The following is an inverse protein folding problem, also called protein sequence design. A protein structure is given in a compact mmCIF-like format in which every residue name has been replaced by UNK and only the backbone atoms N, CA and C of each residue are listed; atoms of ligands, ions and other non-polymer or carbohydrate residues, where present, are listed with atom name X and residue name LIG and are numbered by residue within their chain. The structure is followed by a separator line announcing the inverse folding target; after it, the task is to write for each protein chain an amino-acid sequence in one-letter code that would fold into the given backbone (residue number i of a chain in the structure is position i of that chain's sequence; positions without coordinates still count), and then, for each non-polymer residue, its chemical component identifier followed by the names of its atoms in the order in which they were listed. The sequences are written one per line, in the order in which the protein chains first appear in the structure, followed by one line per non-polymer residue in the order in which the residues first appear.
data_IF_118306204150
#
_entry.id   IF_118306204150
#
_cell.length_a   1.000
_cell.length_b   1.000
_cell.length_c   1.000
_cell.angle_alpha   90.00
_cell.angle_beta   90.00
_cell.angle_gamma   90.00
#
_symmetry.space_group_name_H-M   'P 1'
#
loop_
_entity.id
_entity.type
_entity.pdbx_description
1 polymer ?
#
# COMPACT_ATOMS: atom_id res chain seq x y z
N UNK A 1 28.62 27.13 28.98
CA UNK A 1 29.15 25.91 28.80
C UNK A 1 28.74 25.53 27.38
N UNK A 2 29.71 25.12 26.84
CA UNK A 2 29.27 25.28 25.00
C UNK A 2 28.48 23.60 24.56
N UNK A 3 27.14 23.38 25.03
CA UNK A 3 26.57 22.29 24.38
C UNK A 3 26.42 21.84 23.07
N UNK A 4 27.28 20.15 23.23
CA UNK A 4 27.66 19.21 21.83
C UNK A 4 26.73 19.57 20.91
N UNK A 5 26.70 20.11 19.93
CA UNK A 5 25.78 20.30 18.86
C UNK A 5 25.99 19.21 17.94
N UNK A 6 27.03 18.55 17.69
CA UNK A 6 27.26 17.28 17.18
C UNK A 6 26.51 16.08 17.59
N UNK A 7 26.47 16.20 18.95
CA UNK A 7 25.94 15.11 19.71
C UNK A 7 24.26 15.22 19.23
N UNK A 8 23.62 16.09 19.35
CA UNK A 8 22.32 16.66 19.31
C UNK A 8 21.98 16.40 18.31
N UNK A 9 22.87 16.42 16.76
CA UNK A 9 22.47 16.05 15.50
C UNK A 9 22.57 14.93 15.42
N UNK A 10 23.51 13.67 15.93
CA UNK A 10 23.11 12.37 15.85
C UNK A 10 21.72 11.71 16.45
N UNK A 11 21.63 12.44 17.84
CA UNK A 11 20.82 11.70 18.31
C UNK A 11 19.35 11.95 17.71
N UNK A 12 19.33 13.29 16.62
CA UNK A 12 18.16 13.40 16.13
C UNK A 12 18.08 12.78 15.16
N UNK A 13 18.96 12.67 14.38
CA UNK A 13 19.04 11.36 13.06
C UNK A 13 18.86 9.93 13.66
N UNK A 14 19.21 9.32 14.53
CA UNK A 14 18.65 8.13 15.09
C UNK A 14 17.29 8.01 15.18
N UNK A 15 16.60 8.93 16.15
CA UNK A 15 15.02 9.24 16.31
C UNK A 15 14.50 9.67 15.01
N UNK A 16 14.65 9.97 13.69
CA UNK A 16 14.35 10.04 12.60
C UNK A 16 14.40 8.53 12.02
N UNK A 17 15.63 7.71 12.47
CA UNK A 17 15.99 6.41 11.70
C UNK A 17 14.61 5.38 12.55
N UNK A 18 14.57 5.30 14.08
CA UNK A 18 14.14 4.73 14.74
C UNK A 18 12.07 4.88 14.42
N UNK A 19 11.96 5.72 13.97
CA UNK A 19 10.27 6.45 13.39
C UNK A 19 10.33 5.81 12.09
N UNK A 20 11.08 5.84 11.48
CA UNK A 20 11.41 5.22 9.66
C UNK A 20 11.03 3.46 9.67
N UNK A 21 11.68 3.18 10.83
CA UNK A 21 12.11 0.88 11.09
C UNK A 21 11.13 0.50 11.56
N UNK A 22 9.70 1.33 12.20
CA UNK A 22 8.76 0.46 12.49
C UNK A 22 8.11 -0.25 10.82
N UNK A 23 8.66 -0.93 10.62
CA UNK A 23 7.96 -1.78 9.39
C UNK A 23 7.13 -2.44 10.25
N UNK A 24 5.83 -2.10 9.82
CA UNK A 24 5.33 -3.13 10.56
C UNK A 24 5.06 -4.51 9.96
N UNK A 25 5.13 -5.40 10.08
CA UNK A 25 5.71 -6.83 9.74
C UNK A 25 4.99 -7.73 9.79
N UNK A 26 3.82 -7.52 9.17
CA UNK A 26 2.19 -8.39 8.67
C UNK A 26 2.99 -10.03 8.39
N UNK A 27 2.60 -10.53 9.39
CA UNK A 27 2.91 -11.77 8.67
C UNK A 27 2.02 -12.80 7.66
N UNK A 28 2.70 -12.62 6.58
CA UNK A 28 2.19 -12.88 4.84
C UNK A 28 1.48 -14.26 5.23
N UNK A 29 1.41 -14.80 5.50
CA UNK A 29 1.06 -16.30 5.74
C UNK A 29 -0.41 -16.41 6.53
N UNK A 30 -1.09 -15.98 7.06
CA UNK A 30 -2.49 -16.17 7.36
C UNK A 30 -3.39 -15.97 6.27
N UNK A 31 -3.50 -17.42 5.46
CA UNK A 31 -4.54 -17.89 4.63
C UNK A 31 -6.21 -17.56 4.89
N UNK A 32 -6.41 -16.76 5.37
CA UNK A 32 -7.82 -16.47 5.83
C UNK A 32 -8.51 -16.67 4.65
N UNK A 33 -9.45 -17.87 4.43
CA UNK A 33 -11.00 -17.64 3.61
C UNK A 33 -11.82 -16.86 4.07
N UNK A 34 -11.75 -16.12 2.70
CA UNK A 34 -12.75 -14.82 3.21
C UNK A 34 -13.94 -15.08 1.78
N UNK A 35 -14.79 -15.04 1.96
CA UNK A 35 -16.53 -15.43 1.40
C UNK A 35 -17.02 -13.98 1.12
N UNK A 36 -17.32 -13.75 -0.19
CA UNK A 36 -17.92 -12.00 -0.46
C UNK A 36 -18.85 -12.60 -1.34
N UNK A 37 -20.37 -11.53 -1.36
CA UNK A 37 -21.03 -11.66 -2.19
C UNK A 37 -20.89 -10.73 -2.98
N UNK A 38 -21.03 -10.45 -4.32
CA UNK A 38 -20.50 -9.99 -5.29
C UNK A 38 -21.33 -9.77 -6.24
N UNK A 39 -21.92 -8.40 -7.37
CA UNK A 39 -22.90 -8.68 -7.78
C UNK A 39 -22.42 -9.55 -9.00
N UNK A 40 -23.01 -10.28 -9.76
CA UNK A 40 -22.82 -11.17 -11.35
C UNK A 40 -22.01 -10.02 -12.37
N UNK A 41 -22.31 -8.85 -12.61
CA UNK A 41 -21.75 -7.79 -13.50
C UNK A 41 -20.27 -7.67 -13.05
N UNK A 42 -20.23 -7.72 -11.77
CA UNK A 42 -18.89 -7.31 -11.12
C UNK A 42 -17.91 -8.83 -11.46
N UNK A 43 -18.74 -9.86 -10.63
CA UNK A 43 -17.34 -11.09 -11.22
C UNK A 43 -17.17 -11.13 -12.41
N UNK A 44 -18.15 -10.91 -13.59
CA UNK A 44 -17.97 -11.35 -15.07
C UNK A 44 -16.87 -10.22 -15.47
N UNK A 45 -16.68 -9.12 -14.60
CA UNK A 45 -15.83 -8.70 -14.95
C UNK A 45 -14.45 -8.50 -14.77
N UNK A 46 -14.45 -9.12 -13.27
CA UNK A 46 -13.24 -9.69 -12.82
C UNK A 46 -12.52 -11.05 -13.19
N UNK A 47 -13.87 -11.79 -13.90
CA UNK A 47 -13.34 -13.25 -14.68
C UNK A 47 -12.78 -12.89 -16.26
N UNK A 48 -13.23 -11.56 -16.77
CA UNK A 48 -12.67 -11.70 -18.04
C UNK A 48 -11.29 -10.83 -17.91
N UNK A 49 -11.15 -9.95 -16.94
CA UNK A 49 -9.40 -9.19 -16.74
C UNK A 49 -8.66 -10.57 -15.92
N UNK A 50 -9.48 -10.83 -15.58
CA UNK A 50 -8.46 -12.77 -14.97
C UNK A 50 -7.61 -13.38 -15.68
N UNK A 51 -8.60 -13.52 -16.86
CA UNK A 51 -8.73 -14.23 -18.13
C UNK A 51 -7.38 -13.93 -18.84
N UNK A 52 -8.08 -12.04 -19.71
CA UNK A 52 -6.83 -11.43 -20.24
C UNK A 52 -5.35 -11.41 -19.66
N UNK A 53 -5.08 -11.99 -18.33
CA UNK A 53 -3.85 -12.34 -17.83
C UNK A 53 -3.27 -13.26 -17.75
N UNK A 54 -3.70 -14.33 -17.90
CA UNK A 54 -3.56 -15.89 -17.48
C UNK A 54 -3.45 -15.88 -16.34
N UNK A 55 -4.50 -15.74 -15.29
CA UNK A 55 -4.61 -15.92 -13.47
C UNK A 55 -6.06 -16.60 -12.78
N UNK A 56 -6.07 -16.87 -11.84
CA UNK A 56 -7.31 -17.14 -11.52
C UNK A 56 -8.25 -16.03 -10.98
N UNK A 57 -9.48 -16.27 -10.78
CA UNK A 57 -9.55 -15.31 -10.38
C UNK A 57 -9.76 -14.60 -8.77
N UNK A 58 -9.53 -15.76 -8.06
CA UNK A 58 -9.02 -15.34 -6.59
C UNK A 58 -7.46 -14.66 -6.74
N UNK A 59 -6.52 -15.16 -7.51
CA UNK A 59 -5.29 -14.47 -7.69
C UNK A 59 -5.69 -12.43 -8.32
N UNK A 60 -6.63 -12.89 -8.96
CA UNK A 60 -7.29 -11.40 -9.73
C UNK A 60 -7.76 -10.74 -8.62
N UNK A 61 -8.78 -10.97 -7.48
CA UNK A 61 -9.29 -10.39 -6.31
C UNK A 61 -8.17 -9.68 -5.03
N UNK A 62 -7.27 -11.12 -5.12
CA UNK A 62 -5.88 -10.69 -4.39
C UNK A 62 -4.96 -9.42 -5.00
N UNK A 63 -5.11 -9.35 -6.28
CA UNK A 63 -4.51 -8.06 -6.65
C UNK A 63 -5.22 -6.59 -6.95
N UNK A 64 -6.93 -6.92 -7.40
CA UNK A 64 -7.78 -5.72 -6.30
C UNK A 64 -7.68 -5.45 -5.51
N UNK A 65 -7.46 -6.00 -4.57
CA UNK A 65 -7.41 -5.62 -2.89
C UNK A 65 -6.23 -5.18 -2.51
N UNK A 66 -5.23 -5.40 -3.01
CA UNK A 66 -3.94 -4.75 -2.74
C UNK A 66 -3.61 -3.48 -3.61
N UNK A 67 -4.38 -3.24 -4.71
CA UNK A 67 -4.18 -2.34 -5.35
C UNK A 67 -4.83 -1.11 -4.64
N UNK A 68 -6.40 -1.71 -4.36
CA UNK A 68 -7.17 -0.46 -3.87
C UNK A 68 -6.73 -0.06 -1.99
N UNK A 69 -5.57 -1.15 -1.64
CA UNK A 69 -5.37 -0.82 0.00
C UNK A 69 -4.09 0.30 -0.28
N UNK A 70 -3.30 -0.28 -1.48
CA UNK A 70 -2.45 0.99 -1.97
C UNK A 70 -2.84 2.29 -2.15
N UNK A 71 -3.91 2.53 -2.97
CA UNK A 71 -4.80 3.99 -3.30
C UNK A 71 -5.45 4.34 -1.91
N UNK A 72 -5.64 3.70 -1.09
CA UNK A 72 -6.45 4.11 -0.05
C UNK A 72 -5.35 4.53 1.33
N UNK A 73 -4.18 3.77 1.50
CA UNK A 73 -3.26 4.62 2.06
C UNK A 73 -2.33 5.51 1.49
N UNK A 74 -2.55 5.57 0.11
CA UNK A 74 -2.31 6.53 -0.39
C UNK A 74 -3.23 8.21 -0.35
N UNK A 75 -4.48 8.16 -0.35
CA UNK A 75 -5.34 9.07 -0.11
C UNK A 75 -5.30 9.16 1.12
N UNK A 76 -4.89 8.68 2.17
CA UNK A 76 -4.97 9.04 3.51
C UNK A 76 -3.66 9.97 3.93
N UNK A 77 -2.64 9.80 3.49
CA UNK A 77 -1.39 10.39 3.20
C UNK A 77 -1.44 11.79 2.54
N UNK A 78 -1.92 11.90 1.58
CA UNK A 78 -2.68 12.92 0.65
C UNK A 78 -3.54 13.33 -0.01
N UNK A 79 -4.34 14.29 -0.17
CA UNK A 79 -5.74 14.93 0.00
C UNK A 79 -5.89 14.42 -2.17
N UNK A 80 -4.87 14.31 -2.74
CA UNK A 80 -5.03 14.45 -4.08
C UNK A 80 -3.79 13.77 -4.42
N UNK A 81 -4.58 12.98 -5.38
CA UNK A 81 -3.91 12.03 -6.71
C UNK A 81 -2.85 13.53 -7.30
N UNK A 82 -1.15 12.32 -7.31
CA UNK A 82 -0.88 13.23 -8.14
C UNK A 82 -0.33 13.69 -9.39
N UNK A 83 -0.71 14.63 -9.40
CA UNK A 83 -1.35 15.30 -11.14
C UNK A 83 0.38 15.49 -11.84
N UNK A 84 0.25 14.98 -12.76
CA UNK A 84 1.16 14.86 -14.13
C UNK A 84 1.51 16.42 -14.61
N UNK A 85 2.40 16.87 -14.20
CA UNK A 85 3.16 18.37 -14.24
C UNK A 85 3.16 18.29 -15.97
N UNK A 86 2.44 18.91 -16.62
CA UNK A 86 2.57 19.09 -18.06
C UNK A 86 3.30 20.61 -18.51
N UNK A 87 4.77 20.60 -18.68
CA UNK A 87 5.13 22.15 -19.24
C UNK A 87 4.50 22.27 -20.31
N UNK A 88 3.93 23.27 -20.89
CA UNK A 88 3.17 23.35 -22.23
C UNK A 88 4.87 24.56 -22.80
#
# INVERSE_FOLDING_TARGET
TMTNYDMDEIERERDRNAFASAKVTIPEDSEAVVTVELPDKVILKLALQAHERDITLNKMCGIVLKSSLKDLEYRYEHQSKPQVLKEY
#
